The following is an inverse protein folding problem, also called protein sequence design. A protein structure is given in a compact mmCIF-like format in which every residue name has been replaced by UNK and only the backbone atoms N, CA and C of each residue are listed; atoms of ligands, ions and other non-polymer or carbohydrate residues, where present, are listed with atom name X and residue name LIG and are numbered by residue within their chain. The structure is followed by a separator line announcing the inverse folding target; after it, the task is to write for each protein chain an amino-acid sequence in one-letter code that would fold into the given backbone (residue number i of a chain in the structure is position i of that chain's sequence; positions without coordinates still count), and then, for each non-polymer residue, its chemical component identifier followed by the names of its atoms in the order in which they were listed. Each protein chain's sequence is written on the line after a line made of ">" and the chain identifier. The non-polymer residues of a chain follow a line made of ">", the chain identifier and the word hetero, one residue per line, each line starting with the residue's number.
data_IF_546800352275
#
_entry.id   IF_546800352275
#
_cell.length_a   1.000
_cell.length_b   1.000
_cell.length_c   1.000
_cell.angle_alpha   90.00
_cell.angle_beta   90.00
_cell.angle_gamma   90.00
#
_symmetry.space_group_name_H-M   'P 1'
#
loop_
_entity.id
_entity.type
_entity.pdbx_description
1 polymer ?
#
# COMPACT_ATOMS: atom_id res chain seq x y z
N UNK A 1 -8.24 11.71 27.02
CA UNK A 1 -8.34 11.37 25.41
C UNK A 1 -7.04 10.92 24.89
N UNK A 2 -6.64 10.47 23.42
CA UNK A 2 -5.62 10.61 23.07
C UNK A 2 -5.79 11.26 21.63
N UNK A 3 -4.51 11.89 21.67
CA UNK A 3 -4.74 12.73 20.19
C UNK A 3 -3.95 12.81 19.19
N UNK A 4 -4.26 12.30 18.31
CA UNK A 4 -3.32 11.98 16.74
C UNK A 4 -3.35 13.30 16.19
N UNK A 5 -2.11 13.45 15.78
CA UNK A 5 -1.84 14.39 14.40
C UNK A 5 -1.15 13.79 13.05
N UNK A 6 -1.68 13.75 12.37
CA UNK A 6 -1.18 13.29 10.52
C UNK A 6 -0.76 14.60 10.03
N UNK A 7 0.02 14.83 9.15
CA UNK A 7 0.56 16.08 8.45
C UNK A 7 -0.28 16.36 7.39
N UNK A 8 -1.52 15.30 6.65
CA UNK A 8 -2.13 15.21 5.53
C UNK A 8 -3.68 15.60 5.83
N UNK A 9 -4.20 15.15 7.15
CA UNK A 9 -5.39 14.66 7.67
C UNK A 9 -5.57 15.62 8.41
N UNK A 10 -5.04 16.08 9.63
CA UNK A 10 -5.18 17.00 10.55
C UNK A 10 -4.97 16.07 11.82
N UNK A 11 -5.33 17.08 12.62
CA UNK A 11 -5.30 16.50 14.21
C UNK A 11 -6.72 16.18 15.01
N UNK A 12 -7.00 15.07 15.34
CA UNK A 12 -8.01 14.48 15.92
C UNK A 12 -8.06 13.89 16.92
N UNK A 13 -9.02 13.81 17.79
CA UNK A 13 -9.40 13.09 19.31
C UNK A 13 -9.51 12.03 18.68
N UNK A 14 -9.04 10.27 19.31
CA UNK A 14 -9.00 9.42 19.16
C UNK A 14 -9.90 8.22 20.40
N UNK A 15 -10.96 7.83 20.23
CA UNK A 15 -11.70 6.71 21.01
C UNK A 15 -10.78 5.98 21.47
N UNK A 16 -11.22 5.26 22.52
CA UNK A 16 -10.82 4.31 23.47
C UNK A 16 -10.12 2.84 22.55
N UNK A 17 -11.40 2.65 21.54
CA UNK A 17 -11.32 1.24 21.08
C UNK A 17 -10.22 1.31 20.12
N UNK A 18 -9.64 2.39 19.31
CA UNK A 18 -9.13 2.74 18.20
C UNK A 18 -7.91 2.92 19.26
N UNK A 19 -7.50 3.33 20.29
CA UNK A 19 -6.20 3.82 20.97
C UNK A 19 -5.50 2.84 21.32
N UNK A 20 -6.65 1.88 21.81
CA UNK A 20 -6.02 0.47 22.25
C UNK A 20 -5.83 -0.70 21.38
N UNK A 21 -6.66 -0.60 20.41
CA UNK A 21 -5.86 -1.17 18.59
C UNK A 21 -5.01 -0.95 18.53
N UNK A 22 -4.55 0.54 18.02
CA UNK A 22 -3.17 0.80 17.89
C UNK A 22 -1.94 0.41 18.56
N UNK A 23 -2.36 0.00 20.00
CA UNK A 23 -1.44 -0.04 20.68
C UNK A 23 -1.25 -1.93 20.69
N UNK A 24 -2.19 -2.26 20.35
CA UNK A 24 -2.14 -3.26 20.07
C UNK A 24 -1.09 -3.98 19.40
N UNK A 25 -0.50 -5.44 19.86
CA UNK A 25 1.03 -6.14 19.47
C UNK A 25 0.68 -6.49 18.05
N UNK A 26 -0.40 -6.56 17.37
CA UNK A 26 -0.29 -6.67 15.64
C UNK A 26 -0.22 -5.36 15.65
N UNK A 27 -1.06 -4.75 15.56
CA UNK A 27 -1.20 -3.27 14.81
C UNK A 27 0.07 -2.77 15.21
N UNK A 28 0.37 -2.22 16.29
CA UNK A 28 2.11 -1.82 16.86
C UNK A 28 3.07 -2.65 15.64
N UNK A 29 3.65 -3.58 15.58
CA UNK A 29 3.97 -4.58 14.34
C UNK A 29 3.72 -3.51 13.16
N UNK A 30 2.67 -3.28 12.97
CA UNK A 30 2.92 -2.57 11.37
C UNK A 30 3.82 -1.12 11.55
N UNK A 31 4.42 -0.78 12.28
CA UNK A 31 5.81 0.66 12.59
C UNK A 31 7.23 -0.26 12.19
N UNK A 32 7.10 -1.05 12.41
CA UNK A 32 8.20 -2.05 11.37
C UNK A 32 7.93 -3.11 9.95
N UNK A 33 7.16 -2.70 9.53
CA UNK A 33 6.71 -3.48 8.21
C UNK A 33 6.33 -2.25 7.25
N UNK A 34 7.58 -2.11 6.21
CA UNK A 34 7.04 -1.02 5.38
C UNK A 34 6.84 -1.12 4.10
N UNK A 35 5.84 -0.23 3.88
CA UNK A 35 4.49 -0.13 2.90
C UNK A 35 5.24 -0.72 1.21
N UNK A 36 6.42 -0.25 1.04
CA UNK A 36 7.12 -0.30 -0.17
C UNK A 36 7.62 -1.65 0.46
N UNK A 37 7.70 -2.51 0.95
CA UNK A 37 8.60 -3.58 1.12
C UNK A 37 9.93 -3.44 1.63
N UNK A 38 10.57 -4.02 0.17
CA UNK A 38 12.03 -4.32 0.24
C UNK A 38 12.73 -3.15 -0.18
N UNK A 39 12.07 -1.53 -0.38
CA UNK A 39 12.32 -0.44 -1.18
C UNK A 39 13.11 0.22 -0.18
N UNK A 40 12.94 0.13 0.81
CA UNK A 40 13.61 0.75 2.02
C UNK A 40 15.15 0.35 1.90
N UNK A 41 15.46 -0.94 1.71
CA UNK A 41 16.57 -1.66 2.15
C UNK A 41 17.65 -1.10 0.90
N UNK A 42 16.98 -0.44 -0.05
CA UNK A 42 17.78 0.30 -1.26
C UNK A 42 17.59 1.59 -1.74
N UNK A 43 16.40 2.14 -1.08
CA UNK A 43 16.75 3.59 -0.81
C UNK A 43 15.74 3.98 0.33
N UNK A 44 16.33 4.73 1.54
CA UNK A 44 16.19 4.81 3.15
C UNK A 44 15.20 6.29 2.87
N UNK A 45 14.70 6.32 1.70
CA UNK A 45 13.73 7.84 1.72
C UNK A 45 12.34 7.23 1.24
N UNK A 46 12.42 5.60 1.21
CA UNK A 46 11.01 4.89 0.70
C UNK A 46 10.54 3.84 2.26
N UNK A 47 10.71 4.65 3.01
CA UNK A 47 10.02 3.90 4.59
C UNK A 47 9.05 4.28 5.23
N UNK A 48 8.30 4.50 4.55
CA UNK A 48 6.88 4.88 4.76
C UNK A 48 6.28 3.48 5.45
N UNK A 49 5.73 3.32 6.84
CA UNK A 49 5.20 2.30 7.51
C UNK A 49 3.80 1.80 7.41
N UNK A 50 3.16 0.51 6.99
CA UNK A 50 1.98 0.23 6.91
C UNK A 50 1.75 0.73 8.42
N UNK A 51 1.99 1.14 9.36
CA UNK A 51 1.08 1.79 10.75
C UNK A 51 0.77 3.14 10.08
N UNK A 52 1.69 4.13 9.68
CA UNK A 52 1.63 5.12 9.01
C UNK A 52 0.45 5.43 8.03
N UNK A 53 0.75 4.30 7.04
CA UNK A 53 -1.06 3.79 6.54
C UNK A 53 -1.89 3.72 6.87
N UNK A 54 -2.41 2.63 7.47
CA UNK A 54 -3.25 2.47 8.65
C UNK A 54 -3.87 3.70 9.12
N UNK A 55 -3.26 4.07 9.94
CA UNK A 55 -3.64 5.57 10.95
C UNK A 55 -4.03 6.45 9.84
N UNK A 56 -3.19 6.83 8.79
CA UNK A 56 -3.71 7.65 7.63
C UNK A 56 -4.98 7.77 7.01
N UNK A 57 -5.71 6.19 6.66
CA UNK A 57 -6.73 5.90 6.39
C UNK A 57 -7.79 5.68 7.29
N UNK A 58 -7.81 5.55 8.48
CA UNK A 58 -8.28 5.51 9.91
C UNK A 58 -8.65 7.12 9.96
N UNK A 59 -7.61 8.12 9.72
CA UNK A 59 -7.95 9.74 9.76
C UNK A 59 -8.86 10.04 8.56
N UNK A 60 -8.37 9.77 7.41
CA UNK A 60 -9.45 10.39 6.28
C UNK A 60 -10.70 9.75 6.20
N UNK A 61 -10.99 8.52 6.87
CA UNK A 61 -12.37 8.04 7.21
C UNK A 61 -13.31 9.03 7.93
N UNK A 62 -12.43 9.03 8.69
CA UNK A 62 -13.04 9.98 10.04
C UNK A 62 -13.20 11.59 9.71
N UNK A 63 -11.93 12.04 9.02
CA UNK A 63 -12.46 13.34 7.92
C UNK A 63 -13.46 13.53 7.31
N UNK A 64 -13.60 12.51 6.25
CA UNK A 64 -15.09 12.61 5.63
C UNK A 64 -16.27 12.10 6.54
N UNK A 65 -16.32 11.35 7.61
CA UNK A 65 -17.90 11.37 8.13
C UNK A 65 -17.70 10.19 8.72
N UNK A 66 -17.07 9.00 8.36
CA UNK A 66 -17.44 7.94 8.42
C UNK A 66 -17.43 7.67 9.70
N UNK A 67 -18.12 5.65 10.07
CA UNK A 67 -18.79 5.59 11.31
C UNK A 67 -17.64 5.51 12.18
N UNK A 68 -17.39 5.07 13.62
CA UNK A 68 -16.43 4.49 14.18
C UNK A 68 -16.10 3.57 14.03
N UNK A 69 -16.99 2.38 13.67
CA UNK A 69 -16.58 0.65 12.96
C UNK A 69 -16.07 1.23 11.63
N UNK A 70 -16.44 2.08 11.14
CA UNK A 70 -15.95 2.13 9.36
C UNK A 70 -14.01 2.49 9.43
N UNK A 71 -14.03 3.52 10.66
CA UNK A 71 -12.66 3.77 11.18
C UNK A 71 -12.20 2.75 11.94
N UNK A 72 -12.86 1.62 12.34
CA UNK A 72 -11.87 0.51 13.04
C UNK A 72 -11.35 -0.53 12.05
N UNK A 73 -12.20 -0.85 10.61
CA UNK A 73 -12.28 -1.00 9.44
C UNK A 73 -10.76 -0.98 8.77
N UNK A 74 -10.94 0.57 8.47
CA UNK A 74 -9.46 1.01 7.85
C UNK A 74 -8.27 0.96 8.70
N UNK A 75 -8.32 1.03 9.67
CA UNK A 75 -7.33 1.01 11.29
C UNK A 75 -7.15 -0.43 10.83
N UNK A 76 -7.74 -1.86 10.42
CA UNK A 76 -7.16 -2.97 10.22
C UNK A 76 -7.17 -3.39 8.97
N UNK A 77 -7.60 -3.03 7.99
CA UNK A 77 -7.52 -3.39 6.82
C UNK A 77 -6.21 -4.18 6.36
N UNK A 78 -5.24 -3.14 6.63
CA UNK A 78 -3.75 -3.86 6.34
C UNK A 78 -3.06 -4.85 7.25
N UNK A 79 -3.74 -4.92 8.24
CA UNK A 79 -3.15 -5.29 10.02
C UNK A 79 -2.61 -7.10 9.52
N UNK A 80 -2.91 -8.06 8.20
CA UNK A 80 -2.04 -9.10 8.10
C UNK A 80 -1.19 -9.04 7.16
N UNK A 81 -0.69 -7.82 6.58
CA UNK A 81 0.39 -7.55 5.96
C UNK A 81 1.83 -7.99 6.72
N UNK A 82 2.52 -8.89 5.96
CA UNK A 82 3.51 -9.85 6.40
C UNK A 82 4.87 -8.95 6.34
N UNK A 83 5.78 -9.18 6.92
CA UNK A 83 6.84 -8.60 6.37
C UNK A 83 7.75 -8.43 5.28
N UNK A 84 7.83 -7.55 5.05
CA UNK A 84 7.89 -6.59 3.64
C UNK A 84 7.28 -6.68 2.38
N UNK A 85 5.73 -6.23 3.25
CA UNK A 85 4.69 -6.13 2.37
C UNK A 85 4.64 -7.58 1.31
N UNK A 86 4.42 -7.51 0.53
CA UNK A 86 4.15 -8.16 -1.30
C UNK A 86 5.25 -8.76 -1.47
N UNK A 87 6.46 -8.64 -0.56
CA UNK A 87 7.57 -9.37 -1.06
C UNK A 87 6.96 -11.03 -1.00
N UNK A 88 6.19 -11.42 -0.02
CA UNK A 88 5.67 -12.68 -0.19
C UNK A 88 5.06 -13.36 -0.74
N UNK A 89 4.12 -12.90 -1.64
CA UNK A 89 3.58 -12.62 -2.69
C UNK A 89 4.22 -13.47 -3.94
N UNK A 90 5.70 -13.00 -4.17
CA UNK A 90 6.37 -12.70 -5.20
C UNK A 90 7.69 -14.26 -4.78
N UNK A 91 7.79 -14.24 -3.57
CA UNK A 91 8.26 -15.43 -2.80
C UNK A 91 7.73 -16.88 -3.37
N UNK A 92 6.25 -16.61 -3.35
CA UNK A 92 5.64 -18.11 -2.77
C UNK A 92 4.76 -17.78 -4.31
N UNK A 93 4.98 -16.96 -5.25
CA UNK A 93 4.05 -16.90 -6.88
C UNK A 93 2.59 -16.60 -6.83
N UNK A 94 1.96 -15.63 -5.81
CA UNK A 94 1.00 -15.50 -5.66
C UNK A 94 0.61 -14.30 -6.93
N UNK A 95 0.26 -14.44 -7.95
CA UNK A 95 -0.09 -14.20 -9.22
C UNK A 95 -1.41 -12.61 -8.41
N UNK A 96 -2.07 -12.49 -7.80
CA UNK A 96 -2.88 -11.74 -7.90
C UNK A 96 -2.49 -10.39 -6.60
N UNK A 97 -1.39 -11.04 -5.75
CA UNK A 97 -0.71 -10.17 -4.94
C UNK A 97 -1.68 -9.90 -3.77
N UNK A 98 -2.06 -11.09 -2.78
CA UNK A 98 -3.31 -10.93 -1.97
C UNK A 98 -3.46 -11.86 -1.26
N UNK A 99 -2.08 -12.30 -0.87
CA UNK A 99 -1.69 -13.25 0.25
C UNK A 99 -2.01 -12.80 1.51
N UNK A 100 -2.03 -11.60 1.66
CA UNK A 100 -2.50 -11.05 3.08
C UNK A 100 -3.77 -10.85 3.24
N UNK A 101 -4.72 -10.97 2.13
CA UNK A 101 -6.09 -10.95 2.09
C UNK A 101 -6.21 -12.51 2.69
N UNK A 102 -5.74 -13.54 2.13
CA UNK A 102 -6.18 -14.85 2.34
C UNK A 102 -5.54 -15.10 3.58
N UNK A 103 -4.82 -14.81 4.51
CA UNK A 103 -4.26 -14.86 6.19
C UNK A 103 -5.23 -13.91 6.67
N UNK A 104 -5.96 -12.92 5.99
CA UNK A 104 -6.44 -11.75 7.37
C UNK A 104 -7.33 -12.30 7.82
N UNK A 105 -8.49 -13.29 8.39
CA UNK A 105 -9.04 -13.62 9.20
C UNK A 105 -8.21 -14.85 10.43
N UNK A 106 -7.40 -15.25 9.80
CA UNK A 106 -6.44 -15.92 10.84
C UNK A 106 -5.47 -15.35 11.63
N UNK A 107 -4.99 -14.18 11.20
CA UNK A 107 -4.51 -13.26 11.54
C UNK A 107 -5.09 -12.16 12.63
N UNK A 108 -5.98 -11.85 12.40
CA UNK A 108 -7.13 -10.89 13.37
C UNK A 108 -7.71 -12.06 14.51
N UNK A 109 -7.97 -13.08 14.44
CA UNK A 109 -8.82 -14.54 15.26
C UNK A 109 -7.65 -14.77 16.20
N UNK A 110 -6.48 -14.66 15.81
CA UNK A 110 -5.11 -15.71 16.69
C UNK A 110 -4.53 -14.40 17.45
N UNK A 111 -5.21 -12.91 17.05
CA UNK A 111 -4.24 -12.20 18.20
C UNK A 111 -5.66 -11.80 19.11
N UNK A 112 -4.91 -10.12 19.71
CA UNK A 112 -5.96 -9.65 21.25
C UNK A 112 -7.36 -8.62 19.94
N UNK A 113 -6.87 -8.73 19.09
CA UNK A 113 -8.04 -8.12 18.33
C UNK A 113 -9.25 -7.91 18.82
N UNK A 114 -9.81 -9.30 18.38
CA UNK A 114 -11.34 -9.82 18.93
C UNK A 114 -11.63 -9.67 20.14
N UNK A 115 -10.47 -9.55 21.28
CA UNK A 115 -10.80 -9.25 22.71
C UNK A 115 -10.88 -7.90 22.90
N UNK A 116 -10.38 -6.74 22.14
CA UNK A 116 -10.31 -5.47 22.05
C UNK A 116 -11.78 -4.94 22.04
N UNK A 117 -12.17 -5.69 20.73
CA UNK A 117 -13.18 -5.26 20.36
C UNK A 117 -14.75 -5.41 20.94
N UNK A 118 -14.32 -6.78 21.53
CA UNK A 118 -15.25 -7.04 22.58
C UNK A 118 -15.81 -6.48 23.77
N UNK A 119 -14.52 -5.94 24.05
CA UNK A 119 -14.54 -5.20 25.53
C UNK A 119 -15.34 -3.77 25.50
N UNK A 120 -15.48 -3.57 24.07
CA UNK A 120 -16.16 -2.08 23.52
C UNK A 120 -17.43 -2.05 22.57
N UNK A 121 -17.65 -3.38 23.04
CA UNK A 121 -19.11 -3.52 22.37
C UNK A 121 -19.35 -4.05 20.53
N UNK A 122 -17.68 -4.49 20.34
CA UNK A 122 -17.71 -4.44 18.49
C UNK A 122 -17.76 -5.91 18.85
N UNK A 123 -17.73 -6.62 17.34
CA UNK A 123 -17.20 -7.83 17.32
C UNK A 123 -16.17 -7.86 15.66
N UNK A 124 -15.38 -8.90 15.19
CA UNK A 124 -15.08 -9.51 13.95
C UNK A 124 -15.82 -9.37 12.96
N UNK A 125 -17.03 -10.47 13.02
CA UNK A 125 -18.26 -10.45 12.04
C UNK A 125 -18.52 -9.07 11.60
N UNK A 126 -18.99 -8.69 12.53
CA UNK A 126 -19.94 -7.26 12.35
C UNK A 126 -19.09 -6.18 11.63
N UNK A 127 -17.79 -6.06 11.95
CA UNK A 127 -16.89 -5.49 11.33
C UNK A 127 -16.41 -6.12 9.80
N UNK A 128 -16.13 -7.24 9.38
CA UNK A 128 -15.31 -7.63 8.12
C UNK A 128 -16.20 -8.65 7.64
N UNK A 129 -17.01 -9.22 8.45
CA UNK A 129 -18.17 -10.30 7.61
C UNK A 129 -18.68 -9.40 5.70
N UNK A 130 -18.98 -8.25 5.60
CA UNK A 130 -19.48 -7.59 5.08
C UNK A 130 -18.52 -6.28 4.84
N UNK A 131 -17.66 -6.10 3.72
CA UNK A 131 -16.23 -5.43 4.12
C UNK A 131 -17.25 -3.77 2.52
N UNK A 132 -17.97 -4.17 1.80
CA UNK A 132 -18.35 -3.18 0.90
C UNK A 132 -19.03 -2.51 1.85
N UNK A 133 -20.25 -2.54 2.69
CA UNK A 133 -20.79 -1.35 3.82
C UNK A 133 -19.56 -0.13 4.01
N UNK A 134 -18.78 -0.29 3.58
CA UNK A 134 -17.77 0.95 4.29
C UNK A 134 -17.19 1.42 3.17
N UNK A 135 -18.25 2.30 2.70
CA UNK A 135 -18.23 2.93 1.14
C UNK A 135 -17.15 4.50 1.19
N UNK A 136 -16.68 4.45 2.38
CA UNK A 136 -15.15 5.83 2.05
C UNK A 136 -13.86 4.80 2.31
N UNK A 137 -14.08 3.61 3.09
CA UNK A 137 -12.96 2.70 2.92
C UNK A 137 -12.67 2.00 1.64
N UNK A 138 -13.59 1.42 1.36
CA UNK A 138 -13.52 0.84 0.04
C UNK A 138 -14.44 1.20 -0.88
N UNK A 139 -14.49 1.23 -1.80
CA UNK A 139 -14.65 1.24 -3.73
C UNK A 139 -14.20 0.47 -4.80
N UNK A 140 -15.22 -0.03 -5.40
CA UNK A 140 -14.38 -1.19 -6.45
C UNK A 140 -13.73 -0.23 -7.47
N UNK A 141 -12.28 -0.46 -7.97
CA UNK A 141 -11.93 0.23 -9.08
C UNK A 141 -12.72 0.16 -10.06
N UNK A 142 -12.70 1.17 -10.63
CA UNK A 142 -11.58 2.42 -10.71
C UNK A 142 -11.89 3.65 -10.09
N UNK A 143 -12.83 3.73 -9.38
CA UNK A 143 -13.53 4.74 -8.39
C UNK A 143 -12.18 4.96 -7.64
N UNK A 144 -12.17 6.03 -6.68
CA UNK A 144 -11.51 6.50 -5.49
C UNK A 144 -11.81 5.37 -4.15
N UNK A 145 -11.26 5.40 -3.25
CA UNK A 145 -11.22 4.72 -1.65
C UNK A 145 -10.50 5.36 -0.91
N UNK A 146 -10.43 5.14 0.18
CA UNK A 146 -9.75 5.71 1.19
C UNK A 146 -8.20 5.37 0.86
N UNK A 147 -8.00 3.31 0.67
CA UNK A 147 -6.47 3.01 0.80
C UNK A 147 -6.03 3.94 -0.58
N UNK A 148 -6.68 4.08 -1.62
CA UNK A 148 -6.09 4.51 -2.88
C UNK A 148 -5.47 5.75 -2.86
N UNK A 149 -6.71 6.60 -1.88
CA UNK A 149 -5.92 8.43 -1.90
C UNK A 149 -5.21 8.57 -1.02
N UNK A 150 -4.67 7.28 0.04
CA UNK A 150 -4.10 7.78 1.38
C UNK A 150 -2.68 7.27 0.37
N UNK A 151 -2.56 6.46 0.73
CA UNK A 151 -1.06 5.61 -0.20
C UNK A 151 -0.55 6.44 -1.42
N UNK A 152 -1.13 7.37 -1.89
CA UNK A 152 -0.58 7.84 -3.08
C UNK A 152 -0.39 9.25 -2.45
N UNK A 153 -0.97 9.81 -1.45
CA UNK A 153 -0.68 11.20 -1.17
C UNK A 153 -0.05 10.94 -0.18
N UNK A 154 0.00 9.83 0.66
CA UNK A 154 0.77 9.90 1.53
C UNK A 154 2.72 9.32 1.03
N UNK A 155 2.66 8.49 0.40
CA UNK A 155 3.83 8.31 -0.81
C UNK A 155 4.66 9.09 -1.17
N UNK A 156 3.91 10.03 -1.97
CA UNK A 156 4.68 11.00 -3.17
C UNK A 156 4.35 12.16 -1.79
N UNK A 157 4.43 13.04 -0.95
CA UNK A 157 4.31 13.61 0.18
C UNK A 157 5.57 13.67 0.50
N UNK A 158 6.03 12.33 1.20
CA UNK A 158 6.94 11.62 1.57
C UNK A 158 8.38 11.43 1.26
N UNK A 159 7.84 11.40 -0.16
CA UNK A 159 9.21 11.40 -1.48
C UNK A 159 9.44 12.78 -1.47
N UNK A 160 8.78 13.85 -1.28
CA UNK A 160 8.92 15.47 -1.86
C UNK A 160 8.22 15.67 -3.05
N UNK A 161 7.34 14.76 -3.46
CA UNK A 161 7.15 14.99 -5.07
C UNK A 161 5.68 15.89 -5.08
N UNK A 162 4.92 16.06 -3.85
CA UNK A 162 4.00 16.93 -4.16
C UNK A 162 3.90 17.66 -2.77
N UNK A 163 3.48 19.00 -2.76
CA UNK A 163 3.17 19.65 -1.27
C UNK A 163 2.12 19.32 -0.56
N UNK A 164 2.14 19.98 0.70
CA UNK A 164 1.04 19.90 1.48
C UNK A 164 -0.48 20.53 0.45
N UNK A 165 0.41 21.85 0.14
CA UNK A 165 -1.12 22.80 -0.70
C UNK A 165 -1.68 22.22 -1.06
N UNK A 166 -0.92 21.27 -2.09
CA UNK A 166 -1.38 20.44 -3.23
C UNK A 166 -2.01 19.31 -2.36
N UNK A 167 -2.29 18.75 -1.53
CA UNK A 167 -2.86 17.71 -0.65
C UNK A 167 -4.23 18.50 -0.27
N UNK A 168 -4.37 19.34 0.54
CA UNK A 168 -5.22 19.77 1.09
C UNK A 168 -6.42 20.30 -0.18
N UNK A 169 -5.78 21.06 -1.24
CA UNK A 169 -6.55 21.52 -2.40
C UNK A 169 -7.43 20.17 -2.98
N UNK A 170 -6.22 19.11 -2.97
CA UNK A 170 -6.91 18.40 -3.83
C UNK A 170 -8.19 17.47 -2.69
N UNK A 171 -7.89 17.65 -1.00
CA UNK A 171 -9.18 16.68 -0.20
C UNK A 171 -9.99 17.67 -0.05
N UNK A 172 -10.17 19.43 -0.35
CA UNK A 172 -11.09 20.05 -0.52
C UNK A 172 -11.88 19.89 -1.79
N UNK A 173 -11.58 19.01 -2.58
CA UNK A 173 -11.99 18.81 -4.04
C UNK A 173 -12.86 17.46 -3.91
N UNK A 174 -12.75 16.91 -3.08
CA UNK A 174 -13.61 15.31 -2.67
C UNK A 174 -15.08 15.71 -1.99
N UNK A 175 -16.06 15.01 -2.67
CA UNK A 175 -17.42 15.44 -2.28
C UNK A 175 -18.08 13.88 -2.26
N UNK A 176 -18.92 14.01 -1.07
CA UNK A 176 -19.66 12.83 -0.94
C UNK A 176 -20.83 12.67 -1.43
N UNK A 177 -21.14 11.49 -2.38
CA UNK A 177 -22.27 11.41 -2.88
C UNK A 177 -22.91 10.14 -2.12
N UNK A 178 -24.29 9.84 -1.45
CA UNK A 178 -24.53 8.66 -0.64
C UNK A 178 -23.93 7.82 -0.24
N UNK A 179 -23.02 7.91 0.63
CA UNK A 179 -21.76 7.52 1.39
C UNK A 179 -20.22 6.91 1.04
N UNK A 180 -20.22 7.76 -0.18
CA UNK A 180 -19.01 7.22 -1.74
C UNK A 180 -18.34 8.85 -1.93
N UNK A 181 -17.07 8.60 -1.89
CA UNK A 181 -16.33 9.82 -2.37
C UNK A 181 -16.16 10.07 -3.80
N UNK A 182 -16.36 10.92 -4.38
CA UNK A 182 -16.11 11.59 -6.14
C UNK A 182 -15.30 13.01 -5.62
N UNK A 183 -15.04 13.53 -6.97
CA UNK A 183 -14.70 14.46 -7.48
C UNK A 183 -15.15 16.14 -7.56
N UNK A 184 -15.10 17.04 -7.01
CA UNK A 184 -16.10 18.11 -8.03
C UNK A 184 -16.20 18.63 -9.00
N UNK A 185 -14.48 18.53 -9.35
CA UNK A 185 -14.19 19.17 -10.78
C UNK A 185 -13.35 18.32 -11.24
N UNK A 186 -13.10 18.56 -12.61
CA UNK A 186 -12.55 17.66 -13.67
C UNK A 186 -11.41 17.78 -13.77
N UNK A 187 -10.35 19.01 -13.21
CA UNK A 187 -9.13 19.51 -12.94
C UNK A 187 -8.57 18.65 -11.63
N UNK A 188 -9.14 18.57 -10.53
CA UNK A 188 -8.59 17.86 -9.37
C UNK A 188 -8.16 16.47 -10.01
N UNK A 189 -9.63 15.93 -10.66
CA UNK A 189 -9.65 14.77 -11.43
C UNK A 189 -8.27 14.27 -12.36
N UNK A 190 -7.91 15.37 -13.22
CA UNK A 190 -6.90 15.18 -13.84
C UNK A 190 -5.33 15.20 -13.04
N UNK A 191 -5.64 16.01 -11.83
CA UNK A 191 -4.30 15.75 -11.21
C UNK A 191 -4.28 14.89 -10.66
N UNK A 192 -5.14 13.66 -9.99
CA UNK A 192 -5.12 12.91 -9.18
C UNK A 192 -4.46 11.56 -9.92
N UNK A 193 -5.22 11.71 -11.12
CA UNK A 193 -4.95 10.52 -12.07
C UNK A 193 -3.91 10.50 -12.36
N UNK A 194 -3.37 11.70 -13.13
CA UNK A 194 -1.42 11.93 -12.79
C UNK A 194 -0.53 11.26 -11.19
N UNK A 195 -1.26 11.52 -10.33
CA UNK A 195 -0.42 11.51 -9.16
C UNK A 195 -0.56 9.96 -8.55
N UNK A 196 -1.70 9.45 -9.00
CA UNK A 196 -2.33 7.95 -8.92
C UNK A 196 -0.80 7.15 -10.02
N UNK A 197 -1.10 7.38 -11.12
CA UNK A 197 0.11 6.77 -11.88
C UNK A 197 1.28 7.06 -11.39
N UNK A 198 1.68 7.98 -11.13
CA UNK A 198 3.39 8.67 -11.11
C UNK A 198 3.69 7.95 -9.50
N UNK A 199 2.60 7.21 -8.78
CA UNK A 199 2.69 6.50 -7.61
C UNK A 199 2.60 4.62 -8.22
N UNK A 200 2.15 4.28 -8.97
CA UNK A 200 1.60 2.71 -9.53
C UNK A 200 2.45 2.14 -10.57
N UNK A 201 3.22 3.71 -11.21
CA UNK A 201 3.64 3.31 -12.11
C UNK A 201 5.01 3.80 -12.27
N UNK A 202 5.18 5.33 -11.82
CA UNK A 202 7.15 5.45 -11.94
C UNK A 202 7.53 4.72 -10.69
N UNK A 203 7.19 4.39 -9.62
CA UNK A 203 7.88 4.29 -8.19
C UNK A 203 7.04 2.49 -8.12
N UNK A 204 6.09 2.30 -8.49
CA UNK A 204 6.05 0.62 -8.65
C UNK A 204 6.90 -0.03 -9.17
N UNK A 205 6.86 0.73 -10.69
CA UNK A 205 7.76 -0.44 -12.00
C UNK A 205 9.40 0.71 -11.98
N UNK A 206 9.65 1.30 -10.51
CA UNK A 206 11.32 1.96 -10.52
C UNK A 206 11.93 0.76 -10.42
N UNK A 207 12.76 0.87 -11.37
CA UNK A 207 14.44 -0.52 -11.36
C UNK A 207 14.53 -1.07 -10.44
N UNK A 208 15.19 -0.23 -9.01
CA UNK A 208 15.27 -0.21 -8.33
C UNK A 208 14.84 -0.62 -7.13
N UNK A 209 13.56 -0.27 -6.94
CA UNK A 209 12.09 -1.06 -6.11
C UNK A 209 11.99 -2.33 -6.68
N UNK A 210 11.52 -2.58 -7.93
CA UNK A 210 11.65 -4.34 -8.26
C UNK A 210 12.49 -5.04 -8.31
N UNK A 211 13.57 -4.67 -8.42
CA UNK A 211 15.39 -5.22 -8.38
C UNK A 211 14.84 -5.55 -6.87
N UNK A 212 14.75 -4.83 -5.58
CA UNK A 212 14.87 -5.17 -4.56
C UNK A 212 13.90 -5.91 -4.43
N UNK A 213 12.73 -6.40 -4.40
CA UNK A 213 11.46 -6.80 -4.16
C UNK A 213 12.07 -8.12 -4.82
N UNK A 214 12.76 -8.45 -6.24
CA UNK A 214 13.02 -9.87 -7.27
C UNK A 214 14.44 -10.20 -5.97
N UNK A 215 15.49 -9.47 -5.42
CA UNK A 215 16.38 -9.92 -4.65
C UNK A 215 15.80 -10.46 -3.46
N UNK A 216 15.28 -9.86 -2.58
CA UNK A 216 14.84 -10.36 -1.57
C UNK A 216 13.59 -11.27 -1.82
N UNK A 217 12.43 -11.83 -2.70
CA UNK A 217 11.89 -12.52 -3.52
C UNK A 217 12.78 -14.09 -3.08
N UNK A 218 13.74 -13.82 -4.27
CA UNK A 218 14.56 -15.00 -4.13
C UNK A 218 15.58 -15.64 -3.00
N UNK A 219 15.64 -14.64 -2.25
CA UNK A 219 16.21 -14.84 -0.86
C UNK A 219 15.13 -15.77 0.18
N UNK A 220 14.01 -15.16 0.18
CA UNK A 220 12.91 -16.12 0.74
C UNK A 220 12.53 -17.36 -0.01
N UNK A 221 12.44 -17.39 -1.09
CA UNK A 221 12.74 -19.03 -1.94
C UNK A 221 13.43 -19.60 -1.52
N UNK A 222 14.70 -19.27 -1.57
CA UNK A 222 15.69 -20.54 -0.55
C UNK A 222 15.66 -20.47 0.82
N UNK A 223 15.36 -19.74 1.12
CA UNK A 223 14.95 -19.94 2.51
C UNK A 223 13.85 -20.71 3.12
N UNK A 224 12.93 -20.95 2.27
CA UNK A 224 11.56 -21.49 2.48
C UNK A 224 12.05 -22.83 2.01
N UNK A 225 12.28 -22.93 0.60
CA UNK A 225 13.20 -24.42 0.12
C UNK A 225 14.43 -25.29 1.35
N UNK A 226 15.03 -24.34 2.02
CA UNK A 226 15.80 -24.86 3.15
C UNK A 226 14.90 -25.11 4.08
N UNK A 227 14.13 -24.91 4.85
CA UNK A 227 13.27 -24.69 6.10
C UNK A 227 13.82 -24.02 6.89
N UNK A 228 14.75 -23.09 6.73
CA UNK A 228 15.09 -22.07 7.21
C UNK A 228 13.81 -20.91 7.74
N UNK A 229 13.33 -20.56 7.02
CA UNK A 229 12.15 -20.35 7.69
C UNK A 229 10.34 -20.51 7.52
N UNK A 230 9.29 -20.52 7.84
CA UNK A 230 8.23 -20.93 7.63
C UNK A 230 7.30 -19.70 7.66
N UNK A 231 6.03 -20.14 7.16
CA UNK A 231 5.05 -19.21 6.94
C UNK A 231 4.51 -18.23 8.51
N UNK A 232 4.74 -19.08 9.35
CA UNK A 232 4.65 -18.54 10.55
C UNK A 232 5.57 -17.25 11.12
N UNK A 233 6.86 -17.33 10.13
CA UNK A 233 7.64 -15.96 10.42
C UNK A 233 7.44 -14.79 9.40
N UNK A 234 6.54 -14.85 8.71
CA UNK A 234 6.00 -13.86 7.58
C UNK A 234 5.01 -13.08 8.48
N UNK A 235 4.61 -13.53 10.11
CA UNK A 235 4.36 -12.29 11.07
C UNK A 235 5.25 -11.86 11.96
N UNK A 236 6.58 -11.72 11.38
CA UNK A 236 7.47 -10.99 11.67
C UNK A 236 7.37 -9.59 11.57
N UNK A 237 8.27 -8.43 12.21
CA UNK A 237 8.70 -7.33 11.75
C UNK A 237 9.87 -7.35 10.41
N UNK A 238 9.85 -6.55 9.82
CA UNK A 238 11.04 -6.55 8.52
C UNK A 238 12.43 -6.53 9.05
N UNK A 239 12.88 -6.04 10.02
CA UNK A 239 14.05 -6.63 11.16
C UNK A 239 13.98 -7.93 11.24
N UNK A 240 13.48 -8.37 12.00
CA UNK A 240 12.93 -9.33 12.41
C UNK A 240 13.70 -10.88 11.54
N UNK A 241 12.74 -10.97 10.29
CA UNK A 241 12.21 -11.59 9.19
C UNK A 241 14.02 -11.36 8.37
N UNK A 242 14.64 -10.27 8.15
CA UNK A 242 15.44 -9.90 7.90
C UNK A 242 17.07 -10.58 8.58
N UNK A 243 17.06 -10.16 9.77
CA UNK A 243 17.80 -11.14 10.57
C UNK A 243 18.04 -12.94 10.43
N UNK A 244 16.79 -13.37 10.22
CA UNK A 244 16.57 -14.72 10.30
C UNK A 244 16.98 -14.71 8.81
N UNK A 245 17.03 -14.54 7.46
CA UNK A 245 17.51 -14.78 6.41
C UNK A 245 19.10 -14.52 6.34
N UNK A 246 19.53 -13.45 6.98
CA UNK A 246 21.27 -13.39 7.20
C UNK A 246 21.92 -14.50 7.86
N UNK A 247 21.21 -14.95 8.44
CA UNK A 247 21.68 -16.32 9.47
C UNK A 247 22.37 -17.58 8.79
N UNK A 248 21.80 -17.41 7.09
CA UNK A 248 22.34 -18.55 6.41
C UNK A 248 22.87 -17.32 5.38
N UNK A 249 24.59 -18.22 5.27
CA UNK A 249 25.55 -17.27 4.69
C UNK A 249 24.94 -17.28 2.75
N UNK A 250 23.95 -18.78 2.18
CA UNK A 250 24.13 -18.05 0.81
C UNK A 250 22.81 -17.08 0.88
N UNK A 251 21.60 -16.97 1.52
CA UNK A 251 20.70 -16.18 1.50
C UNK A 251 21.26 -14.64 1.98
N UNK A 252 22.35 -14.39 2.98
CA UNK A 252 22.85 -13.60 2.87
C UNK A 252 23.99 -12.50 1.79
N UNK A 253 24.32 -13.93 1.17
CA UNK A 253 25.10 -13.25 -0.38
C UNK A 253 24.21 -12.47 -1.25
N UNK A 254 23.08 -13.35 -1.38
CA UNK A 254 21.87 -12.92 -2.40
C UNK A 254 21.32 -11.61 -1.76
N UNK A 255 21.08 -11.19 -0.63
CA UNK A 255 20.88 -10.09 -0.10
C UNK A 255 21.76 -8.92 -0.16
N UNK A 256 22.79 -9.57 0.00
CA UNK A 256 24.29 -8.31 -0.17
C UNK A 256 24.34 -7.53 -1.72
N UNK A 257 23.13 -8.67 -2.70
CA UNK A 257 23.17 -7.59 -4.19
C UNK A 257 22.42 -6.59 -4.10
N UNK A 258 21.69 -6.30 -3.17
CA UNK A 258 20.86 -5.04 -2.97
C UNK A 258 21.87 -3.60 -2.94
N UNK A 259 23.12 -4.15 -2.66
CA UNK A 259 23.91 -2.70 -2.22
C UNK A 259 24.60 -2.80 -3.73
N UNK A 260 24.59 -1.17 -3.98
CA UNK A 260 24.96 -0.71 -5.24
C UNK A 260 24.59 -0.75 -6.57
N UNK A 261 23.34 -1.33 -6.85
CA UNK A 261 23.16 -2.17 -8.11
C UNK A 261 23.13 -1.30 -9.19
N UNK A 262 23.49 -1.62 -10.62
CA UNK A 262 23.76 -1.00 -11.43
C UNK A 262 22.61 -1.74 -12.24
N UNK A 263 21.39 -1.24 -12.55
CA UNK A 263 19.61 -1.19 -13.40
C UNK A 263 19.80 -0.53 -14.56
N UNK A 264 19.48 -0.80 -15.50
CA UNK A 264 19.19 -0.78 -16.71
C UNK A 264 17.61 -1.42 -17.16
N UNK A 265 16.35 -0.41 -17.70
CA UNK A 265 15.37 -1.00 -18.37
C UNK A 265 15.83 -1.14 -19.45
N UNK A 266 15.45 -2.68 -20.11
CA UNK A 266 16.21 -3.19 -21.20
C UNK A 266 15.43 -4.24 -21.94
N UNK A 267 14.22 -3.83 -23.12
CA UNK A 267 13.79 -5.14 -23.58
C UNK A 267 13.71 -6.16 -24.01
N UNK A 268 15.22 -6.49 -24.44
CA UNK A 268 15.92 -7.15 -25.17
C UNK A 268 16.80 -8.10 -24.69
N UNK A 269 17.62 -7.47 -24.02
CA UNK A 269 19.04 -8.31 -22.76
C UNK A 269 18.32 -7.73 -21.34
N UNK A 270 17.39 -8.89 -20.98
CA UNK A 270 17.26 -8.42 -19.47
C UNK A 270 17.40 -9.32 -18.64
N UNK A 271 17.33 -9.39 -17.30
CA UNK A 271 17.96 -10.02 -15.88
C UNK A 271 16.47 -10.64 -15.36
N UNK A 272 15.79 -9.90 -15.03
CA UNK A 272 14.70 -9.61 -14.90
C UNK A 272 12.83 -9.06 -15.36
N UNK A 273 12.17 -10.17 -16.00
CA UNK A 273 10.79 -9.16 -16.20
C UNK A 273 9.42 -9.43 -15.45
N UNK A 274 9.35 -8.17 -15.11
CA UNK A 274 8.34 -8.26 -14.13
C UNK A 274 7.04 -7.35 -14.47
N UNK A 275 5.67 -7.62 -13.85
CA UNK A 275 4.54 -7.23 -14.09
C UNK A 275 3.84 -7.36 -12.93
N UNK A 276 3.50 -6.13 -12.61
CA UNK A 276 2.51 -5.74 -10.85
C UNK A 276 0.87 -6.34 -11.51
N UNK A 277 0.34 -6.38 -10.64
CA UNK A 277 -1.08 -6.08 -11.14
C UNK A 277 -1.72 -4.77 -11.48
N UNK A 278 -2.38 -4.50 -12.49
CA UNK A 278 -2.71 -3.33 -13.01
C UNK A 278 -3.69 -3.05 -12.19
N UNK A 279 -2.95 -1.38 -11.81
CA UNK A 279 -4.04 -0.59 -11.20
C UNK A 279 -4.30 0.40 -11.88
N UNK A 280 -5.33 0.61 -12.51
CA UNK A 280 -6.22 2.15 -13.28
C UNK A 280 -7.36 2.70 -12.30
N UNK A 281 -7.12 3.96 -12.30
CA UNK A 281 -8.24 4.91 -11.81
C UNK A 281 -8.75 5.74 -12.61
N UNK A 282 -10.26 5.92 -12.58
CA UNK A 282 -10.51 6.95 -13.19
C UNK A 282 -12.26 7.39 -12.35
N UNK A 283 -11.85 8.00 -11.95
CA UNK A 283 -12.60 8.43 -10.15
C UNK A 283 -13.92 8.87 -11.19
N UNK A 284 -15.07 9.13 -10.78
CA UNK A 284 -16.46 9.95 -11.10
C UNK A 284 -16.30 11.05 -10.79
N UNK A 285 -17.10 12.20 -11.58
CA UNK A 285 -17.09 13.79 -11.06
C UNK A 285 -18.08 14.08 -11.49
N UNK A 286 -18.60 15.16 -10.48
CA UNK A 286 -20.10 15.50 -10.36
C UNK A 286 -20.13 16.33 -11.10
N UNK A 287 -21.17 16.65 -12.05
CA UNK A 287 -21.44 17.82 -12.75
C UNK A 287 -22.82 17.66 -12.94
N UNK A 288 -23.32 18.46 -12.47
CA UNK A 288 -24.96 19.23 -12.62
C UNK A 288 -25.94 18.26 -12.09
N UNK A 289 -25.13 17.91 -10.57
CA UNK A 289 -26.20 16.69 -9.93
C UNK A 289 -26.09 15.49 -10.10
N UNK A 290 -24.99 14.79 -11.74
CA UNK A 290 -24.58 13.83 -12.08
C UNK A 290 -23.03 13.04 -11.64
N UNK A 291 -22.68 11.93 -11.57
CA UNK A 291 -21.70 11.04 -11.73
C UNK A 291 -21.64 11.18 -13.22
N UNK A 292 -20.06 11.55 -13.69
CA UNK A 292 -19.50 11.05 -14.56
C UNK A 292 -17.99 10.65 -14.67
N UNK A 293 -18.05 9.77 -15.23
CA UNK A 293 -16.43 9.28 -14.93
C UNK A 293 -15.24 9.88 -15.94
N UNK A 294 -13.91 10.11 -15.34
CA UNK A 294 -13.33 11.63 -15.52
C UNK A 294 -12.77 11.51 -17.16
N UNK A 295 -12.55 9.64 -17.80
CA UNK A 295 -11.92 10.13 -18.88
C UNK A 295 -13.33 10.58 -20.29
N UNK A 296 -14.62 10.19 -19.91
CA UNK A 296 -15.65 10.93 -20.29
C UNK A 296 -15.61 12.34 -20.52
N UNK A 297 -14.49 13.30 -19.50
CA UNK A 297 -15.26 14.50 -19.75
C UNK A 297 -13.69 15.12 -20.06
N UNK A 298 -12.67 14.39 -19.51
CA UNK A 298 -11.23 14.74 -20.49
C UNK A 298 -10.14 13.45 -21.18
N UNK A 299 -9.59 14.49 -22.29
CA UNK A 299 -8.86 13.33 -23.27
C UNK A 299 -7.48 12.94 -22.87
N UNK A 300 -7.20 13.90 -21.68
CA UNK A 300 -5.91 13.73 -21.01
C UNK A 300 -6.49 12.51 -19.89
N UNK A 301 -6.79 12.66 -19.65
CA UNK A 301 -7.24 11.24 -17.87
C UNK A 301 -7.53 10.11 -19.15
N UNK A 302 -8.24 10.28 -20.27
CA UNK A 302 -8.38 9.08 -20.97
C UNK A 302 -6.91 8.48 -21.97
N UNK A 303 -6.41 9.38 -22.12
CA UNK A 303 -4.69 8.96 -22.26
C UNK A 303 -3.84 8.82 -21.27
N UNK A 304 -3.71 9.34 -20.04
CA UNK A 304 -3.22 8.67 -19.10
C UNK A 304 -3.59 6.85 -18.77
N UNK A 305 -4.80 6.93 -19.12
CA UNK A 305 -5.70 5.34 -18.56
C UNK A 305 -5.42 4.30 -19.64
N UNK A 306 -5.17 4.99 -20.94
CA UNK A 306 -4.34 3.98 -22.07
C UNK A 306 -2.65 3.39 -22.01
N UNK A 307 -2.34 4.78 -21.87
CA UNK A 307 -0.39 4.71 -21.15
C UNK A 307 -0.71 3.77 -20.09
N UNK A 308 -1.14 4.01 -18.71
CA UNK A 308 -0.88 3.32 -17.90
C UNK A 308 -0.66 1.85 -18.28
N UNK A 309 -2.51 1.46 -18.88
CA UNK A 309 -2.83 0.08 -18.69
C UNK A 309 -1.46 -0.37 -20.14
N UNK A 310 -1.44 0.12 -21.09
CA UNK A 310 -0.13 -0.17 -22.21
C UNK A 310 0.83 -0.66 -20.78
N UNK A 311 1.58 0.27 -20.57
CA UNK A 311 2.86 0.27 -19.47
C UNK A 311 2.39 -1.04 -18.46
N UNK A 312 1.58 -1.19 -17.61
CA UNK A 312 1.56 -2.33 -16.77
C UNK A 312 1.52 -3.76 -17.55
N UNK A 313 0.49 -3.81 -18.74
CA UNK A 313 0.84 -4.98 -19.49
C UNK A 313 2.31 -5.48 -20.18
N UNK A 314 2.94 -4.06 -20.38
CA UNK A 314 4.24 -4.47 -20.97
C UNK A 314 5.00 -4.95 -19.56
N UNK A 315 4.50 -4.69 -18.65
CA UNK A 315 5.97 -4.42 -17.78
C UNK A 315 6.63 -3.98 -17.29
N UNK A 316 8.35 -3.96 -16.72
CA UNK A 316 9.60 -3.93 -16.84
C UNK A 316 10.32 -4.68 -16.96
N UNK A 317 11.35 -4.61 -17.42
CA UNK A 317 12.53 -5.45 -18.09
C UNK A 317 13.76 -4.78 -17.48
N UNK A 318 14.11 -5.73 -16.65
CA UNK A 318 15.73 -4.60 -15.87
C UNK A 318 16.74 -6.07 -16.28
N UNK A 319 17.79 -5.47 -16.60
CA UNK A 319 19.01 -5.77 -16.66
C UNK A 319 20.28 -5.35 -15.38
N UNK A 320 19.94 -6.43 -14.79
CA UNK A 320 21.24 -5.92 -13.63
C UNK A 320 22.64 -6.78 -13.91
N UNK A 321 24.07 -5.35 -13.56
CA UNK A 321 24.92 -5.94 -13.95
C UNK A 321 26.00 -5.80 -12.40
N UNK A 322 26.82 -6.57 -12.74
CA UNK A 322 27.85 -6.09 -11.67
C UNK A 322 28.57 -5.44 -11.87
N UNK A 323 29.26 -4.62 -11.11
CA UNK A 323 30.25 -3.51 -11.60
C UNK A 323 31.36 -4.25 -11.82
N UNK A 324 32.02 -3.84 -12.60
CA UNK A 324 33.36 -4.78 -13.25
C UNK A 324 34.20 -3.76 -12.06
N UNK A 325 34.70 -4.66 -11.44
CA UNK A 325 35.93 -4.08 -10.10
C UNK A 325 36.99 -3.80 -11.12
N UNK A 326 36.93 -2.00 -11.38
CA UNK A 326 37.87 -1.58 -12.05
C UNK A 326 39.43 -1.80 -10.52
#
# INVERSE_FOLDING_TARGET
>A
MMKMTDPLYGTFEIEPVLAELIQSPLVSRLAHVHQGGSSYLVNPLWDLSRLDHSIGVMLFIRKFGGSLEEQIAGLLHDVSHTAFSHVVDYALDFEEEDYHEQIFEDFVKTSTIPAILEKYGYSFEGIFEDISKWEILEQEAPELCADRIDYTLQDLYRHGKISLAEVEGFLQALVMVNGRLYLANISSAEWFVKQYYSEVIDYFYDPLNVYSYEILAEAMRIAFQQESITTADLRLTDAELLAKLNANSDIREKIQLLASPHLEENDVDFTYHHKKKMRLINPSVLVDGRLIPADELSEKVREMNDWASERSKHGIYIKATKKSKQ
#
